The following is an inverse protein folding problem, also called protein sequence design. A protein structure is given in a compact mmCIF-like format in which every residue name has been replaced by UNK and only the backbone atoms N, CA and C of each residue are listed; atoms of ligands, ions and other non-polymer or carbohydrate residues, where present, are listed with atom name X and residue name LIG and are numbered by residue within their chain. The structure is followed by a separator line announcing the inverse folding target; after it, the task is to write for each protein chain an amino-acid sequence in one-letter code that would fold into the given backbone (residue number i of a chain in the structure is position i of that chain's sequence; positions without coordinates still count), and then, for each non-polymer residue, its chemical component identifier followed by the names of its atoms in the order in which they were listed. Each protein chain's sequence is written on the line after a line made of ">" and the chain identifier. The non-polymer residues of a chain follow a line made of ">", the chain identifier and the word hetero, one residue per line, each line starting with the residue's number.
data_IF_265345331063
#
_entry.id   IF_265345331063
#
_cell.length_a   1.000
_cell.length_b   1.000
_cell.length_c   1.000
_cell.angle_alpha   90.00
_cell.angle_beta   90.00
_cell.angle_gamma   90.00
#
_symmetry.space_group_name_H-M   'P 1'
#
loop_
_entity.id
_entity.type
_entity.pdbx_description
1 polymer ?
#
# COMPACT_ATOMS: atom_id res chain seq x y z
N UNK A 1 -11.13 -13.91 5.79
CA UNK A 1 -10.97 -14.25 4.52
C UNK A 1 -9.71 -14.28 3.45
N UNK A 2 -8.90 -15.59 3.25
CA UNK A 2 -8.05 -15.12 2.47
C UNK A 2 -8.09 -14.83 0.78
N UNK A 3 -7.08 -13.88 0.59
CA UNK A 3 -6.84 -13.72 -0.71
C UNK A 3 -6.28 -14.52 -1.44
N UNK A 4 -6.89 -15.34 -2.73
CA UNK A 4 -6.03 -16.60 -3.59
C UNK A 4 -5.11 -17.54 -2.52
N UNK A 5 -6.39 -17.78 -1.39
CA UNK A 5 -5.57 -19.15 -0.45
C UNK A 5 -4.56 -18.38 0.77
N UNK A 6 -4.18 -17.33 0.48
CA UNK A 6 -3.00 -16.48 1.33
C UNK A 6 -3.59 -15.46 2.55
N UNK A 7 -2.91 -15.48 3.78
CA UNK A 7 -2.79 -14.49 4.77
C UNK A 7 -1.91 -13.44 4.87
N UNK A 8 -0.84 -14.13 3.97
CA UNK A 8 1.02 -13.37 4.14
C UNK A 8 1.43 -13.17 3.27
N UNK A 9 2.23 -12.20 2.96
CA UNK A 9 3.15 -12.50 1.67
C UNK A 9 2.08 -11.96 0.18
N UNK A 10 1.17 -10.88 0.67
CA UNK A 10 0.47 -10.40 0.07
C UNK A 10 1.30 -9.59 -1.00
N UNK A 11 1.27 -10.16 -2.14
CA UNK A 11 2.03 -9.19 -3.64
C UNK A 11 0.89 -8.07 -4.45
N UNK A 12 1.51 -7.26 -4.93
CA UNK A 12 0.92 -6.36 -6.32
C UNK A 12 0.25 -7.48 -6.86
N UNK A 13 0.55 -8.43 -7.26
CA UNK A 13 -0.07 -9.51 -8.58
C UNK A 13 -1.65 -9.96 -7.58
N UNK A 14 -1.44 -10.05 -5.90
CA UNK A 14 -2.45 -10.47 -5.47
C UNK A 14 -3.79 -9.55 -5.19
N UNK A 15 -3.28 -8.55 -4.62
CA UNK A 15 -4.09 -7.01 -4.26
C UNK A 15 -4.37 -6.58 -5.06
N UNK A 16 -4.14 -6.17 -6.60
CA UNK A 16 -4.38 -5.65 -7.67
C UNK A 16 -4.84 -6.31 -8.94
N UNK A 17 -3.84 -7.29 -9.36
CA UNK A 17 -4.49 -8.02 -10.58
C UNK A 17 -5.49 -8.85 -10.64
N UNK A 18 -4.67 -9.83 -9.18
CA UNK A 18 -6.12 -11.02 -9.04
C UNK A 18 -7.21 -10.33 -8.18
N UNK A 19 -6.96 -10.10 -7.16
CA UNK A 19 -8.07 -9.29 -6.11
C UNK A 19 -9.12 -7.75 -6.90
N UNK A 20 -8.25 -6.97 -7.43
CA UNK A 20 -8.66 -5.54 -7.71
C UNK A 20 -9.24 -6.16 -9.03
N UNK A 21 -8.47 -6.28 -10.15
CA UNK A 21 -9.04 -6.39 -11.23
C UNK A 21 -9.69 -7.74 -11.76
N UNK A 22 -9.65 -9.04 -11.18
CA UNK A 22 -9.85 -10.54 -11.75
C UNK A 22 -11.14 -10.71 -10.71
N UNK A 23 -10.95 -10.71 -9.65
CA UNK A 23 -12.65 -10.61 -8.34
C UNK A 23 -13.31 -9.74 -8.05
N UNK A 24 -12.82 -8.50 -8.45
CA UNK A 24 -13.83 -7.22 -7.85
C UNK A 24 -14.06 -6.21 -9.07
N UNK A 25 -14.14 -6.70 -10.65
CA UNK A 25 -14.08 -6.43 -11.92
C UNK A 25 -13.58 -4.85 -11.70
N UNK A 26 -12.69 -4.65 -11.32
CA UNK A 26 -12.34 -2.94 -11.53
C UNK A 26 -11.87 -2.82 -12.83
N UNK A 27 -12.02 -1.32 -13.30
CA UNK A 27 -11.53 -1.45 -14.42
C UNK A 27 -9.75 -0.75 -14.49
N UNK A 28 -8.91 -1.29 -14.92
CA UNK A 28 -7.56 -1.07 -15.25
C UNK A 28 -7.52 0.68 -15.10
N UNK A 29 -8.62 1.45 -15.78
CA UNK A 29 -8.58 2.83 -15.45
C UNK A 29 -8.69 3.59 -13.84
N UNK A 30 -9.66 2.88 -13.03
CA UNK A 30 -9.76 2.75 -11.96
C UNK A 30 -9.06 2.40 -10.98
N UNK A 31 -8.06 1.80 -11.32
CA UNK A 31 -7.15 1.14 -10.85
C UNK A 31 -5.92 2.10 -10.35
N UNK A 32 -5.36 2.76 -11.63
CA UNK A 32 -4.75 3.85 -12.29
C UNK A 32 -4.85 4.84 -11.25
N UNK A 33 -5.92 4.79 -11.38
CA UNK A 33 -5.85 6.85 -10.83
C UNK A 33 -6.52 6.31 -9.43
N UNK A 34 -6.85 5.19 -8.82
CA UNK A 34 -6.04 4.85 -7.51
C UNK A 34 -4.94 4.64 -7.17
N UNK A 35 -4.03 3.69 -7.41
CA UNK A 35 -2.20 3.67 -8.07
C UNK A 35 -1.44 4.94 -7.94
N UNK A 36 -2.48 6.01 -8.70
CA UNK A 36 -1.61 7.54 -8.27
C UNK A 36 -2.15 8.52 -7.14
N UNK A 37 -3.31 7.99 -7.19
CA UNK A 37 -4.08 8.73 -5.87
C UNK A 37 -3.32 8.41 -4.23
N UNK A 38 -2.65 6.86 -4.12
CA UNK A 38 -1.96 6.53 -3.14
C UNK A 38 -0.38 7.35 -3.33
N UNK A 39 -0.08 7.05 -4.43
CA UNK A 39 1.23 7.72 -4.83
C UNK A 39 1.44 8.83 -4.27
N UNK A 40 0.78 10.15 -4.63
CA UNK A 40 0.49 11.53 -4.62
C UNK A 40 0.18 11.36 -2.93
N UNK A 41 -0.36 10.67 -1.96
CA UNK A 41 -0.38 10.76 -0.44
C UNK A 41 0.86 10.39 -0.46
N UNK A 42 1.73 9.62 -0.50
CA UNK A 42 2.71 8.93 0.53
C UNK A 42 3.51 10.37 0.62
N UNK A 43 4.09 11.31 0.08
CA UNK A 43 4.96 12.46 1.09
C UNK A 43 3.93 13.02 2.02
N UNK A 44 2.78 13.18 2.13
CA UNK A 44 2.07 13.51 3.27
C UNK A 44 1.74 12.58 4.62
N UNK A 45 1.70 11.23 3.64
CA UNK A 45 1.93 10.47 5.04
C UNK A 45 3.86 10.51 5.66
N UNK A 46 4.61 10.48 5.04
CA UNK A 46 5.50 10.61 5.21
C UNK A 46 6.05 12.04 6.69
N UNK A 47 5.52 13.17 6.33
CA UNK A 47 5.09 13.87 6.72
C UNK A 47 4.60 13.52 8.69
N UNK A 48 3.22 13.08 8.10
CA UNK A 48 2.51 12.90 9.73
C UNK A 48 3.35 11.69 10.37
N UNK A 49 3.51 11.44 10.16
CA UNK A 49 4.92 10.73 10.59
C UNK A 49 5.78 11.11 11.07
N UNK A 50 6.60 12.00 10.73
CA UNK A 50 7.45 12.78 11.15
C UNK A 50 6.96 13.58 12.35
N UNK A 51 5.83 14.36 12.17
CA UNK A 51 4.89 15.08 13.21
C UNK A 51 4.75 14.37 14.50
N UNK A 52 4.14 13.10 13.91
CA UNK A 52 3.15 12.05 15.30
C UNK A 52 3.88 12.33 16.76
N UNK A 53 2.99 12.15 17.75
CA UNK A 53 3.71 12.29 18.79
C UNK A 53 3.97 10.54 19.32
N UNK A 54 4.75 9.72 18.36
CA UNK A 54 5.57 8.40 17.91
C UNK A 54 6.59 8.76 19.10
N UNK A 55 7.84 8.06 19.48
CA UNK A 55 8.56 7.48 19.63
C UNK A 55 9.61 7.49 18.79
N UNK A 56 10.84 8.18 19.00
CA UNK A 56 11.98 7.90 17.60
C UNK A 56 11.87 6.53 16.59
N UNK A 57 12.15 5.68 17.52
CA UNK A 57 12.07 4.27 17.28
C UNK A 57 11.14 3.75 16.33
N UNK A 58 9.47 3.95 17.25
CA UNK A 58 8.75 4.20 16.39
C UNK A 58 7.99 4.56 15.18
N UNK A 59 8.68 6.23 14.96
CA UNK A 59 8.58 6.74 14.02
C UNK A 59 9.95 5.75 12.56
N UNK A 60 10.55 5.41 12.84
CA UNK A 60 11.28 4.77 12.39
C UNK A 60 10.89 3.42 11.68
N UNK A 61 9.86 2.47 12.58
CA UNK A 61 9.75 1.20 12.34
C UNK A 61 8.03 1.53 11.40
N UNK A 62 7.55 2.25 11.63
CA UNK A 62 6.62 3.45 10.57
C UNK A 62 6.65 3.53 9.13
N UNK A 63 8.07 4.14 9.36
CA UNK A 63 8.49 4.57 7.88
C UNK A 63 9.31 3.45 7.63
N UNK A 64 9.70 2.68 7.91
CA UNK A 64 10.46 1.40 7.24
C UNK A 64 9.36 0.50 6.79
N UNK A 65 7.56 0.47 8.01
CA UNK A 65 6.83 -0.31 7.19
C UNK A 65 6.30 0.31 6.24
N UNK A 66 6.01 1.86 5.62
CA UNK A 66 5.56 2.20 4.16
C UNK A 66 6.29 2.19 3.72
N UNK A 67 7.54 2.27 3.49
CA UNK A 67 8.70 2.22 2.35
C UNK A 67 8.39 0.22 1.93
N UNK A 68 8.23 -0.48 2.57
CA UNK A 68 8.43 -1.88 2.04
C UNK A 68 7.03 -2.14 1.77
N UNK A 69 5.62 -1.42 2.23
CA UNK A 69 4.03 -1.66 1.75
C UNK A 69 4.22 -0.73 0.22
N UNK A 70 4.70 0.34 0.32
CA UNK A 70 5.08 1.05 -1.30
C UNK A 70 5.73 0.02 -2.47
N UNK A 71 6.98 -0.29 -1.74
CA UNK A 71 7.34 -1.45 -2.69
C UNK A 71 6.78 -2.51 -2.98
N UNK A 72 6.24 -3.41 -1.79
CA UNK A 72 5.16 -4.36 -2.69
C UNK A 72 4.32 -3.68 -3.81
N UNK A 73 3.96 -2.56 -3.87
CA UNK A 73 2.91 -2.20 -4.82
C UNK A 73 3.41 -1.46 -5.81
N UNK A 74 4.64 -1.27 -5.94
CA UNK A 74 5.94 -0.65 -6.96
C UNK A 74 5.52 0.76 -6.90
N UNK A 75 5.12 1.51 -5.53
CA UNK A 75 4.28 3.11 -5.42
C UNK A 75 5.99 3.75 -5.46
#
# INVERSE_FOLDING_TARGET
>A
MPLSGRRKKLTRHILVDYFGMERCELTAKSIEKILETLARSIPAWKDLIAVSFLSKGMKEKYSELLKARCNVLNL
#
